data_IF_747323287883
#
_entry.id   IF_747323287883
#
_cell.length_a   1.000
_cell.length_b   1.000
_cell.length_c   1.000
_cell.angle_alpha   90.00
_cell.angle_beta   90.00
_cell.angle_gamma   90.00
#
_symmetry.space_group_name_H-M   'P 1'
#
loop_
_entity.id
_entity.type
_entity.pdbx_description
1 polymer ?
#
# COMPACT_ATOMS: atom_id res chain seq x y z
N UNK A 1 -17.87 10.36 0.61
CA UNK A 1 -17.23 11.36 1.46
C UNK A 1 -16.59 10.68 2.69
N UNK A 2 -17.62 10.69 3.40
CA UNK A 2 -17.02 9.69 4.87
C UNK A 2 -16.14 8.59 4.59
N UNK A 3 -16.89 7.75 3.60
CA UNK A 3 -15.73 6.50 3.61
C UNK A 3 -14.72 6.56 2.87
N UNK A 4 -14.40 7.67 1.79
CA UNK A 4 -13.19 7.82 1.12
C UNK A 4 -12.20 8.81 2.34
N UNK A 5 -12.84 9.38 3.10
CA UNK A 5 -11.52 10.51 4.01
C UNK A 5 -11.68 9.31 5.01
N UNK A 6 -12.57 8.35 5.21
CA UNK A 6 -11.74 7.88 6.61
C UNK A 6 -10.73 6.19 5.88
N UNK A 7 -11.14 5.96 4.70
CA UNK A 7 -10.21 4.99 4.04
C UNK A 7 -8.78 5.78 4.02
N UNK A 8 -8.57 7.26 3.47
CA UNK A 8 -7.70 8.25 3.58
C UNK A 8 -6.85 8.27 4.81
N UNK A 9 -7.53 8.38 5.94
CA UNK A 9 -6.85 8.27 7.15
C UNK A 9 -6.23 7.05 7.62
N UNK A 10 -7.19 5.75 6.87
CA UNK A 10 -6.71 4.31 7.58
C UNK A 10 -4.93 4.43 6.56
N UNK A 11 -5.29 5.00 5.15
CA UNK A 11 -3.72 4.44 4.43
C UNK A 11 -2.45 5.37 4.95
N UNK A 12 -3.01 6.86 5.77
CA UNK A 12 -1.82 7.69 6.09
C UNK A 12 -1.43 6.82 7.16
N UNK A 13 -2.46 6.15 8.41
CA UNK A 13 -1.73 6.13 9.41
C UNK A 13 -1.05 4.55 9.21
N UNK A 14 -1.33 4.11 8.32
CA UNK A 14 -0.68 2.23 8.20
C UNK A 14 0.64 2.94 7.51
N UNK A 15 0.93 3.82 6.36
CA UNK A 15 2.01 4.29 5.78
C UNK A 15 2.84 5.18 7.24
N UNK A 16 2.74 6.02 8.20
CA UNK A 16 3.25 6.36 9.10
C UNK A 16 3.74 5.32 9.76
N UNK A 17 3.05 4.33 10.24
CA UNK A 17 3.67 3.62 10.68
C UNK A 17 3.94 2.36 10.52
N UNK A 18 4.08 2.15 9.15
CA UNK A 18 5.11 1.43 8.11
C UNK A 18 6.43 1.57 8.13
N UNK A 19 6.43 3.75 7.72
CA UNK A 19 7.89 3.82 7.45
C UNK A 19 8.83 3.70 8.72
N UNK A 20 7.42 4.50 10.09
CA UNK A 20 8.48 4.21 11.22
C UNK A 20 8.91 2.88 11.63
N UNK A 21 8.26 1.93 11.87
CA UNK A 21 8.52 0.23 12.01
C UNK A 21 9.91 0.08 11.49
N UNK A 22 10.10 0.34 9.92
CA UNK A 22 10.83 -0.14 9.34
C UNK A 22 12.25 0.40 9.33
N UNK A 23 11.78 1.87 9.65
CA UNK A 23 13.09 2.81 10.14
C UNK A 23 13.87 2.58 11.71
N UNK A 24 12.72 2.54 12.34
CA UNK A 24 13.31 1.88 14.35
C UNK A 24 14.09 0.84 14.06
N UNK A 25 13.18 -0.38 13.54
CA UNK A 25 13.76 -1.58 13.52
C UNK A 25 14.91 -1.80 12.40
N UNK A 26 15.15 -1.04 11.71
CA UNK A 26 16.39 -1.35 10.93
C UNK A 26 17.81 -0.25 11.29
N UNK A 27 17.10 1.24 11.81
CA UNK A 27 18.33 2.04 12.10
C UNK A 27 18.95 1.60 13.29
N UNK A 28 18.40 1.04 14.23
CA UNK A 28 18.45 0.82 15.35
C UNK A 28 19.55 -0.38 15.85
N UNK A 29 19.40 -1.13 14.66
CA UNK A 29 20.24 -2.28 14.97
C UNK A 29 21.65 -1.88 14.06
N UNK A 30 21.83 -1.06 13.22
CA UNK A 30 23.06 -0.29 12.62
C UNK A 30 23.92 0.21 13.50
N UNK A 31 23.17 1.51 14.20
CA UNK A 31 23.22 1.88 15.44
C UNK A 31 24.03 1.26 16.70
N UNK A 32 23.34 -0.08 16.89
CA UNK A 32 24.08 -0.50 18.10
C UNK A 32 24.65 -1.55 17.63
N UNK A 33 25.38 -1.31 16.21
CA UNK A 33 26.32 -2.73 15.77
C UNK A 33 26.09 -4.17 16.28
N UNK A 34 24.56 -4.42 16.56
CA UNK A 34 23.92 -5.82 17.14
C UNK A 34 23.73 -6.43 15.68
N UNK A 35 23.63 -5.75 14.42
CA UNK A 35 23.76 -6.72 13.19
C UNK A 35 25.36 -7.50 12.99
N UNK A 36 26.68 -7.55 14.04
CA UNK A 36 27.72 -7.61 13.88
C UNK A 36 28.04 -9.34 14.29
N UNK A 37 26.29 -9.32 15.72
CA UNK A 37 26.43 -10.15 16.48
C UNK A 37 25.80 -11.15 16.12
N UNK A 38 24.24 -10.56 15.29
CA UNK A 38 23.36 -11.57 14.48
C UNK A 38 24.24 -12.48 13.12
N UNK A 39 25.29 -11.78 12.33
CA UNK A 39 25.83 -12.36 11.53
C UNK A 39 26.87 -13.10 11.94
N UNK A 40 27.44 -13.33 13.59
CA UNK A 40 28.52 -14.46 13.82
C UNK A 40 27.74 -15.75 13.69
N UNK A 41 26.04 -15.84 13.84
CA UNK A 41 25.41 -16.53 13.42
C UNK A 41 25.30 -17.33 12.27
N UNK A 42 25.20 -18.24 11.15
CA UNK A 42 25.17 -19.27 10.22
C UNK A 42 23.67 -18.94 9.53
N UNK A 43 22.75 -17.65 9.88
CA UNK A 43 21.88 -17.34 9.55
C UNK A 43 21.96 -16.20 8.25
N UNK A 44 21.36 -16.82 6.89
CA UNK A 44 21.46 -16.13 5.51
C UNK A 44 20.98 -14.58 5.90
N UNK A 45 21.64 -13.70 5.74
CA UNK A 45 21.26 -12.44 5.00
C UNK A 45 19.99 -12.07 5.05
N UNK A 46 19.80 -13.01 3.41
CA UNK A 46 18.54 -12.84 3.10
C UNK A 46 17.40 -12.87 4.17
N UNK A 47 17.26 -14.41 4.39
CA UNK A 47 16.17 -14.39 5.75
C UNK A 47 16.08 -13.76 6.92
N UNK A 48 17.17 -12.88 7.01
CA UNK A 48 17.39 -11.58 8.38
C UNK A 48 16.42 -10.17 7.45
N UNK A 49 16.68 -10.01 6.40
CA UNK A 49 15.46 -8.78 5.70
C UNK A 49 14.44 -9.44 5.78
N UNK A 50 14.17 -10.29 5.05
CA UNK A 50 12.52 -11.18 4.83
C UNK A 50 12.02 -10.63 6.05
N UNK A 51 12.83 -11.70 7.08
CA UNK A 51 11.65 -11.58 8.21
C UNK A 51 11.53 -10.34 9.15
N UNK A 52 12.33 -9.29 8.85
CA UNK A 52 12.36 -7.90 9.56
C UNK A 52 11.16 -7.40 8.65
N UNK A 53 10.93 -7.40 7.31
CA UNK A 53 10.12 -6.78 5.97
C UNK A 53 8.67 -7.89 6.80
N UNK A 54 8.50 -9.22 6.89
CA UNK A 54 7.15 -9.76 7.36
C UNK A 54 6.73 -9.29 8.63
N UNK A 55 7.56 -8.95 9.46
CA UNK A 55 7.41 -8.42 10.77
C UNK A 55 7.19 -7.11 11.21
N UNK A 56 7.08 -6.29 10.11
CA UNK A 56 6.80 -4.72 9.94
C UNK A 56 5.52 -5.28 9.02
N UNK A 57 5.30 -5.76 7.98
CA UNK A 57 3.99 -6.26 7.43
C UNK A 57 2.83 -6.69 8.16
N UNK A 58 3.33 -7.94 9.20
CA UNK A 58 2.13 -7.93 10.00
C UNK A 58 1.46 -7.13 11.02
N UNK A 59 2.68 -6.43 11.72
CA UNK A 59 2.01 -5.01 12.53
C UNK A 59 1.26 -3.92 11.67
N UNK A 60 1.58 -3.52 10.51
CA UNK A 60 0.87 -2.89 9.98
C UNK A 60 -0.12 -3.24 9.50
N UNK A 61 -0.43 -4.69 8.70
CA UNK A 61 -1.75 -5.16 9.06
C UNK A 61 -2.68 -5.50 9.96
N UNK A 62 -2.08 -5.84 10.90
CA UNK A 62 -3.15 -5.58 11.90
C UNK A 62 -3.48 -4.40 12.80
N UNK A 63 -2.46 -3.04 11.87
CA UNK A 63 -3.19 -1.81 12.86
C UNK A 63 -4.30 -1.13 11.78
N UNK A 64 -3.98 -1.67 10.24
CA UNK A 64 -5.02 -1.17 9.32
C UNK A 64 -6.51 -2.09 9.19
N UNK A 65 -6.32 -3.38 9.56
CA UNK A 65 -7.45 -4.53 10.39
C UNK A 65 -8.52 -3.77 11.63
N UNK A 66 -7.95 -3.13 12.25
CA UNK A 66 -8.56 -2.87 13.66
C UNK A 66 -9.01 -1.62 13.59
N UNK A 67 -8.17 -0.71 12.93
CA UNK A 67 -8.72 0.42 12.01
C UNK A 67 -10.12 0.55 11.44
N UNK A 68 -9.71 -0.51 10.30
CA UNK A 68 -11.14 -1.26 9.12
C UNK A 68 -12.56 -1.83 9.79
N UNK A 69 -11.75 -2.46 10.83
CA UNK A 69 -13.22 -2.65 11.78
C UNK A 69 -14.11 -1.83 12.33
N UNK A 70 -13.12 -0.61 12.94
CA UNK A 70 -13.59 0.42 13.98
C UNK A 70 -14.58 1.06 12.63
N UNK A 71 -13.99 1.29 11.36
CA UNK A 71 -14.66 1.97 10.00
C UNK A 71 -15.99 1.48 10.10
N UNK A 72 -15.78 0.35 9.69
CA UNK A 72 -17.00 -1.09 9.39
C UNK A 72 -18.38 -1.16 10.85
N UNK A 73 -17.90 -1.16 11.83
CA UNK A 73 -18.63 -0.72 12.62
C UNK A 73 -19.53 0.70 13.04
N UNK A 74 -18.44 1.68 13.06
CA UNK A 74 -19.18 2.63 12.81
C UNK A 74 -19.98 2.90 11.98
N UNK A 75 -19.86 2.58 10.52
CA UNK A 75 -20.99 2.55 9.36
C UNK A 75 -22.27 1.53 8.97
N UNK A 76 -21.97 0.35 10.19
CA UNK A 76 -23.28 -0.44 10.60
C UNK A 76 -24.29 0.00 11.68
N UNK A 77 -23.29 0.83 12.48
CA UNK A 77 -24.23 2.02 13.67
C UNK A 77 -24.68 2.98 13.13
N UNK A 78 -24.45 3.30 11.94
CA UNK A 78 -24.97 4.78 11.25
C UNK A 78 -26.42 4.38 10.09
N UNK A 79 -25.87 3.11 9.56
CA UNK A 79 -26.85 2.26 8.77
C UNK A 79 -28.17 1.95 9.73
N UNK A 80 -28.32 1.39 10.91
CA UNK A 80 -28.82 1.07 12.23
C UNK A 80 -30.24 1.41 12.47
N UNK A 81 -29.62 3.33 11.82
CA UNK A 81 -30.40 4.54 12.53
C UNK A 81 -31.47 4.82 11.39
N UNK A 82 -31.08 4.11 9.97
CA UNK A 82 -31.95 4.36 8.36
C UNK A 82 -32.78 2.99 8.53
N UNK A 83 -32.73 1.91 9.19
CA UNK A 83 -33.41 0.41 9.21
C UNK A 83 -34.30 0.47 9.85
N UNK A 84 -34.40 1.31 11.08
CA UNK A 84 -36.13 1.39 11.75
C UNK A 84 -36.63 2.62 11.26
N UNK A 85 -36.79 2.93 9.65
CA UNK A 85 -37.68 3.06 8.65
C UNK A 85 -38.02 2.28 7.49
N UNK A 86 -37.21 0.87 7.82
CA UNK A 86 -38.21 -0.09 6.69
C UNK A 86 -37.75 -0.54 5.66
N UNK A 87 -36.96 -0.10 5.16
CA UNK A 87 -36.42 -0.48 3.92
C UNK A 87 -34.46 -1.01 4.05
N UNK A 88 -34.42 -2.12 4.52
CA UNK A 88 -33.09 -2.71 4.11
C UNK A 88 -32.71 -4.40 4.50
N UNK A 89 -32.49 -5.22 3.63
CA UNK A 89 -31.85 -6.67 3.84
C UNK A 89 -30.10 -6.43 4.71
N UNK A 90 -30.31 -7.45 5.73
CA UNK A 90 -28.86 -7.68 6.57
C UNK A 90 -27.72 -7.37 5.56
N UNK A 91 -28.03 -7.81 4.36
CA UNK A 91 -27.15 -8.07 3.49
C UNK A 91 -26.29 -6.87 3.22
N UNK A 92 -27.00 -5.93 2.99
CA UNK A 92 -26.70 -4.28 2.65
C UNK A 92 -26.31 -3.22 4.05
N UNK A 93 -25.79 -3.63 4.97
CA UNK A 93 -25.53 -3.49 5.88
C UNK A 93 -23.67 -3.36 6.27
N UNK A 94 -23.31 -4.73 5.43
CA UNK A 94 -21.81 -4.58 5.01
C UNK A 94 -21.78 -4.02 3.47
N UNK A 95 -20.80 -2.91 3.09
CA UNK A 95 -19.86 -1.74 2.36
C UNK A 95 -19.13 -2.60 2.08
N UNK A 96 -19.72 -3.51 0.74
CA UNK A 96 -18.18 -4.29 0.43
C UNK A 96 -17.45 -3.68 -0.49
N UNK A 97 -17.61 -2.51 -0.83
CA UNK A 97 -17.19 -1.65 -1.49
C UNK A 97 -15.85 -0.98 -0.42
N UNK A 98 -16.63 -0.99 0.47
CA UNK A 98 -15.26 -0.27 1.99
C UNK A 98 -13.93 -1.17 2.09
N UNK A 99 -14.80 -2.57 2.03
CA UNK A 99 -13.85 -3.68 2.44
C UNK A 99 -12.73 -3.70 1.27
N UNK A 100 -13.28 -3.26 0.14
CA UNK A 100 -12.29 -3.77 -1.38
C UNK A 100 -11.02 -2.16 -0.90
N UNK A 101 -11.63 -1.29 -0.62
CA UNK A 101 -10.78 0.12 -0.33
C UNK A 101 -9.83 -0.36 0.39
N UNK A 102 -10.12 -0.96 1.78
CA UNK A 102 -9.29 -1.30 2.99
C UNK A 102 -8.43 -2.30 2.30
N UNK A 103 -8.52 -3.58 1.75
CA UNK A 103 -7.43 -4.61 0.94
C UNK A 103 -6.32 -3.56 0.05
N UNK A 104 -7.46 -2.45 -0.52
CA UNK A 104 -6.31 -2.08 -1.83
C UNK A 104 -5.63 -1.02 -1.27
N UNK A 105 -5.90 -0.21 0.27
CA UNK A 105 -5.27 0.83 0.78
C UNK A 105 -3.80 -0.36 1.63
N UNK A 106 -4.11 -1.54 2.00
CA UNK A 106 -3.32 -2.52 2.18
C UNK A 106 -2.09 -2.66 1.36
N UNK A 107 -2.75 -2.93 0.03
CA UNK A 107 -1.80 -2.79 -1.25
C UNK A 107 -0.75 -1.82 -1.30
N UNK A 108 -1.39 -0.68 -0.93
CA UNK A 108 -0.45 0.47 -0.87
C UNK A 108 0.46 0.58 -0.14
N UNK A 109 0.40 0.70 1.27
CA UNK A 109 1.11 0.21 2.60
C UNK A 109 2.15 -1.17 2.08
N UNK A 110 1.89 -1.95 1.48
CA UNK A 110 3.04 -2.92 1.56
C UNK A 110 3.82 -2.34 0.51
N UNK A 111 3.83 -1.85 -0.33
CA UNK A 111 4.96 -0.92 -1.55
C UNK A 111 5.52 -0.18 -0.70
N UNK A 112 4.94 0.79 0.11
CA UNK A 112 5.99 2.07 0.71
C UNK A 112 6.15 1.76 1.74
N UNK A 113 5.96 0.72 2.34
CA UNK A 113 6.72 -0.11 3.72
C UNK A 113 8.34 -0.97 2.68
N UNK A 114 7.97 -1.62 1.78
CA UNK A 114 9.09 -2.17 1.07
C UNK A 114 10.47 -1.21 0.75
N UNK A 115 9.86 0.02 0.03
CA UNK A 115 10.64 1.34 -0.54
C UNK A 115 11.16 2.33 1.68
N UNK A 116 10.42 1.93 1.90
CA UNK A 116 10.87 2.62 3.73
C UNK A 116 12.07 1.77 3.77
N UNK A 117 11.96 0.14 3.69
CA UNK A 117 12.99 -0.63 4.19
C UNK A 117 14.10 -0.48 3.63
N UNK A 118 13.92 -0.08 1.81
CA UNK A 118 15.17 0.58 1.24
C UNK A 118 16.02 1.52 1.88
N UNK A 119 15.29 2.55 2.11
CA UNK A 119 16.07 3.50 2.68
C UNK A 119 16.20 3.64 3.92
N UNK A 120 15.66 3.15 4.76
CA UNK A 120 16.10 2.86 6.23
C UNK A 120 17.70 2.69 6.31
N UNK A 121 17.84 1.87 5.02
CA UNK A 121 19.71 1.51 4.90
C UNK A 121 20.72 2.51 4.90
N UNK A 122 20.19 3.42 4.16
CA UNK A 122 20.48 4.77 4.41
C UNK A 122 20.90 5.60 4.88
N UNK A 123 19.47 5.98 5.20
CA UNK A 123 19.27 7.78 5.95
C UNK A 123 18.51 7.10 7.22
N UNK A 124 18.58 8.33 7.54
CA UNK A 124 17.88 8.25 9.32
C UNK A 124 16.61 8.02 9.45
N UNK A 125 15.64 7.82 10.65
CA UNK A 125 13.95 7.71 10.38
C UNK A 125 13.65 9.15 10.11
N UNK A 126 13.53 10.01 10.29
CA UNK A 126 13.10 11.44 10.19
C UNK A 126 13.50 12.12 8.45
N UNK A 127 14.67 11.73 7.99
CA UNK A 127 14.55 11.47 6.19
C UNK A 127 13.83 10.59 5.70
N UNK A 128 14.09 9.26 6.12
CA UNK A 128 13.44 8.11 5.39
C UNK A 128 11.70 8.77 5.76
N UNK A 129 11.16 9.20 6.84
CA UNK A 129 9.44 9.47 6.64
C UNK A 129 9.27 10.55 5.64
N UNK A 130 9.89 11.41 5.61
CA UNK A 130 9.74 12.89 4.95
C UNK A 130 9.65 11.94 3.64
N UNK A 131 10.80 11.40 2.80
CA UNK A 131 11.05 11.13 1.61
C UNK A 131 9.58 10.05 1.16
N UNK A 132 9.41 9.00 2.13
CA UNK A 132 8.06 8.08 1.64
C UNK A 132 6.59 8.94 1.80
N UNK A 133 6.46 9.99 2.43
CA UNK A 133 5.78 10.95 2.54
C UNK A 133 5.47 11.61 1.31
N UNK A 134 6.89 12.14 0.58
CA UNK A 134 6.85 13.00 -0.68
C UNK A 134 6.72 11.89 -1.60
N UNK A 135 6.98 10.62 -1.53
CA UNK A 135 6.83 9.94 -2.52
C UNK A 135 5.19 9.21 -3.27
N UNK A 136 4.50 9.10 -1.93
CA UNK A 136 3.73 8.88 -1.66
C UNK A 136 2.50 9.52 -1.82
N UNK A 137 2.90 11.27 -1.80
CA UNK A 137 2.05 12.13 -2.55
C UNK A 137 2.36 12.38 -3.90
N UNK A 138 3.47 12.04 -4.27
CA UNK A 138 4.18 12.23 -5.68
C UNK A 138 3.24 10.95 -6.39
N UNK A 139 3.09 9.83 -6.39
CA UNK A 139 2.62 8.66 -6.85
C UNK A 139 1.10 9.07 -7.12
N UNK A 140 0.74 9.35 -6.07
CA UNK A 140 -0.70 9.81 -5.95
C UNK A 140 -1.02 10.77 -6.92
N UNK A 141 -0.49 12.30 -7.26
CA UNK A 141 -0.51 13.06 -8.21
C UNK A 141 -0.29 12.75 -9.20
N UNK A 142 0.60 11.67 -9.47
CA UNK A 142 1.63 11.56 -11.38
C UNK A 142 0.89 11.59 -12.10
N UNK A 143 -0.46 10.72 -11.27
CA UNK A 143 -1.80 10.16 -12.81
C UNK A 143 -2.53 11.18 -13.19
N UNK A 144 -2.72 12.12 -12.31
CA UNK A 144 -3.49 13.67 -12.74
C UNK A 144 -2.73 14.48 -13.53
N UNK A 145 -1.23 14.58 -13.64
CA UNK A 145 -0.10 15.02 -14.49
C UNK A 145 -0.18 14.58 -16.12
N UNK A 146 -0.17 12.93 -16.11
CA UNK A 146 0.62 12.32 -16.81
C UNK A 146 -0.67 11.20 -17.54
N UNK A 147 -2.35 12.15 -17.96
CA UNK A 147 -3.16 10.91 -17.45
C UNK A 147 -3.05 9.58 -18.67
N UNK A 148 -3.20 8.79 -18.75
CA UNK A 148 -3.14 7.57 -19.53
C UNK A 148 -4.03 7.99 -20.75
N UNK A 149 -4.90 8.07 -20.64
CA UNK A 149 -5.90 8.34 -21.60
C UNK A 149 -5.17 8.86 -22.97
N UNK A 150 -4.51 9.92 -22.68
CA UNK A 150 -3.95 11.27 -23.49
C UNK A 150 -2.56 10.32 -24.14
N UNK A 151 -2.37 9.47 -23.32
CA UNK A 151 -1.65 8.43 -24.42
C UNK A 151 -2.25 7.35 -25.20
N UNK A 152 -3.40 7.13 -25.24
CA UNK A 152 -4.41 6.33 -26.06
C UNK A 152 -4.06 7.15 -27.93
N UNK A 153 -4.33 8.25 -28.04
CA UNK A 153 -4.46 8.83 -29.08
C UNK A 153 -3.38 9.29 -29.73
N UNK A 154 -2.42 9.48 -29.09
CA UNK A 154 -0.91 10.53 -29.98
C UNK A 154 0.40 9.24 -29.97
N UNK A 155 0.25 8.00 -29.87
CA UNK A 155 1.13 7.17 -29.76
C UNK A 155 1.80 7.39 -27.72
N UNK A 156 2.17 5.62 -27.61
CA UNK A 156 3.32 5.74 -26.34
C UNK A 156 4.19 6.22 -26.40
N UNK A 157 4.73 7.49 -25.83
CA UNK A 157 5.88 8.20 -25.79
C UNK A 157 6.59 7.11 -24.89
N UNK A 158 8.10 6.57 -25.20
CA UNK A 158 8.90 5.85 -24.45
C UNK A 158 9.29 6.42 -22.94
N UNK A 159 9.30 7.53 -22.68
CA UNK A 159 9.56 8.65 -21.24
C UNK A 159 8.24 8.12 -20.13
N UNK A 160 6.99 7.94 -20.94
CA UNK A 160 5.90 7.82 -20.00
C UNK A 160 5.59 6.22 -19.93
N UNK A 161 5.79 5.32 -20.62
CA UNK A 161 6.08 3.87 -20.38
C UNK A 161 7.14 3.68 -19.29
N UNK A 162 7.75 4.53 -19.54
CA UNK A 162 9.01 4.03 -18.62
C UNK A 162 8.41 4.72 -17.29
N UNK A 163 7.75 5.80 -16.85
CA UNK A 163 7.53 6.25 -15.97
C UNK A 163 6.96 5.55 -14.96
N UNK A 164 5.75 5.18 -15.74
CA UNK A 164 4.64 4.07 -15.11
C UNK A 164 5.05 2.76 -14.52
N UNK A 165 5.98 2.12 -15.55
CA UNK A 165 7.14 1.21 -14.90
C UNK A 165 8.07 1.43 -13.81
N UNK A 166 8.50 2.74 -13.92
CA UNK A 166 9.46 3.24 -12.08
C UNK A 166 8.52 3.49 -11.32
N UNK A 167 7.32 3.83 -11.44
CA UNK A 167 6.53 4.43 -10.18
C UNK A 167 5.14 3.46 -10.07
N UNK A 168 5.12 2.82 -8.88
CA UNK A 168 3.85 2.68 -8.85
C UNK A 168 2.43 3.38 -8.51
N UNK A 169 1.50 3.12 -9.68
CA UNK A 169 0.25 3.98 -9.69
C UNK A 169 -0.78 3.56 -8.93
N UNK A 170 -0.41 4.78 -7.65
CA UNK A 170 -1.54 4.44 -6.35
C UNK A 170 -3.12 4.98 -6.71
N UNK A 171 -2.98 5.76 -7.68
CA UNK A 171 -4.33 6.13 -8.19
C UNK A 171 -5.18 5.03 -8.14
N UNK A 172 -4.82 3.91 -9.61
CA UNK A 172 -5.69 2.64 -9.34
C UNK A 172 -5.88 2.07 -8.61
N UNK A 173 -5.26 2.31 -7.10
CA UNK A 173 -5.68 1.60 -5.85
C UNK A 173 -6.40 2.24 -5.40
N UNK A 174 -6.70 3.82 -5.69
CA UNK A 174 -7.72 4.86 -4.98
C UNK A 174 -8.71 4.54 -4.90
N UNK A 175 -10.01 4.90 -3.56
CA UNK A 175 -11.13 4.78 -3.57
C UNK A 175 -11.83 5.34 -4.40
N UNK A 176 -11.69 6.48 -5.06
CA UNK A 176 -12.59 6.87 -6.01
C UNK A 176 -12.65 5.74 -7.19
N UNK A 177 -11.56 5.50 -7.82
CA UNK A 177 -11.15 5.36 -8.99
C UNK A 177 -12.02 3.78 -8.60
N UNK A 178 -12.10 3.31 -7.26
CA UNK A 178 -12.93 1.59 -7.27
C UNK A 178 -14.50 2.02 -7.21
N UNK A 179 -14.95 3.21 -6.23
CA UNK A 179 -16.05 3.35 -6.73
C UNK A 179 -16.84 3.56 -8.30
N UNK A 180 -16.19 4.71 -8.97
CA UNK A 180 -16.19 4.66 -10.28
C UNK A 180 -16.26 3.23 -11.05
N UNK A 181 -15.31 2.39 -10.53
CA UNK A 181 -15.47 0.70 -11.85
C UNK A 181 -16.75 0.18 -10.81
N UNK A 182 -17.18 0.52 -9.74
CA UNK A 182 -18.09 -0.10 -9.24
C UNK A 182 -19.48 0.48 -9.32
N UNK A 183 -19.81 1.50 -9.58
CA UNK A 183 -20.76 2.70 -10.17
C UNK A 183 -20.76 2.00 -11.80
N UNK A 184 -20.04 1.72 -12.47
CA UNK A 184 -19.95 1.45 -13.84
C UNK A 184 -20.58 -0.21 -14.27
N UNK A 185 -20.23 -0.95 -13.57
CA UNK A 185 -20.64 -2.00 -13.28
C UNK A 185 -22.19 -2.31 -12.46
N UNK A 186 -23.24 -1.53 -12.21
CA UNK A 186 -24.47 -1.46 -11.71
C UNK A 186 -25.21 -2.55 -13.17
N UNK A 187 -24.54 -3.08 -14.02
CA UNK A 187 -25.55 -3.89 -14.68
C UNK A 187 -24.78 -5.35 -14.52
N UNK A 188 -25.36 -6.30 -14.66
CA UNK A 188 -25.74 -7.86 -14.37
C UNK A 188 -24.56 -8.56 -14.99
N UNK A 189 -23.98 -8.12 -16.55
CA UNK A 189 -23.61 -8.41 -17.25
C UNK A 189 -21.60 -8.05 -16.86
N UNK A 190 -21.42 -7.25 -16.25
CA UNK A 190 -20.22 -6.80 -15.96
C UNK A 190 -19.08 -6.91 -14.96
N UNK A 191 -19.60 -8.09 -14.21
CA UNK A 191 -19.05 -8.58 -12.89
C UNK A 191 -17.43 -9.06 -13.23
N UNK A 192 -17.45 -9.54 -14.62
CA UNK A 192 -15.87 -10.04 -14.80
C UNK A 192 -14.85 -8.37 -14.85
N UNK A 193 -15.78 -7.33 -14.71
CA UNK A 193 -14.52 -5.99 -15.04
C UNK A 193 -13.95 -6.05 -13.35
N UNK A 194 -14.87 -6.10 -12.51
CA UNK A 194 -14.08 -5.73 -10.96
C UNK A 194 -13.26 -6.88 -10.50
N UNK A 195 -12.96 -7.97 -10.88
CA UNK A 195 -12.71 -9.23 -10.49
C UNK A 195 -11.26 -9.27 -11.59
N UNK A 196 -11.33 -8.21 -12.44
CA UNK A 196 -9.97 -8.35 -13.39
C UNK A 196 -9.63 -7.10 -12.67
N UNK A 197 -10.10 -6.11 -12.18
CA UNK A 197 -9.57 -5.05 -11.99
C UNK A 197 -8.72 -5.01 -10.52
N UNK A 198 -9.28 -6.38 -9.69
CA UNK A 198 -9.18 -6.09 -8.56
C UNK A 198 -7.64 -7.68 -9.01
N UNK A 199 -7.48 -8.22 -9.45
CA UNK A 199 -6.41 -9.75 -10.24
C UNK A 199 -5.00 -8.01 -10.41
N UNK A 200 -5.51 -7.60 -11.32
CA UNK A 200 -4.44 -6.62 -11.48
C UNK A 200 -3.76 -5.82 -10.89
N UNK A 201 -4.73 -4.89 -9.81
CA UNK A 201 -4.23 -4.30 -8.89
C UNK A 201 -3.25 -4.85 -8.22
N UNK A 202 -3.72 -6.22 -7.88
CA UNK A 202 -3.22 -6.88 -6.67
C UNK A 202 -1.39 -7.75 -7.58
N UNK A 203 -1.27 -8.05 -8.34
CA UNK A 203 -0.69 -8.55 -9.43
C UNK A 203 0.46 -7.37 -9.40
N UNK A 204 -0.06 -6.65 -9.93
CA UNK A 204 0.72 -5.11 -9.69
C UNK A 204 1.45 -4.98 -8.68
N UNK A 205 0.95 -4.94 -7.64
CA UNK A 205 1.54 -4.24 -6.11
C UNK A 205 2.30 -5.52 -5.98
N UNK A 206 2.38 -6.88 -5.98
CA UNK A 206 2.93 -7.96 -5.61
C UNK A 206 4.35 -8.03 -6.30
N UNK A 207 3.89 -7.93 -7.77
CA UNK A 207 5.49 -7.94 -8.85
C UNK A 207 6.25 -6.32 -8.17
N UNK A 208 5.51 -5.68 -7.93
CA UNK A 208 6.78 -4.60 -7.30
C UNK A 208 7.29 -4.89 -5.60
N UNK A 209 6.42 -4.88 -5.24
CA UNK A 209 6.75 -5.25 -3.71
C UNK A 209 7.69 -6.20 -3.70
N UNK A 210 7.83 -7.35 -4.63
CA UNK A 210 8.96 -8.50 -4.85
C UNK A 210 10.25 -7.55 -5.34
N UNK A 211 9.91 -6.79 -6.26
CA UNK A 211 11.14 -6.33 -7.09
C UNK A 211 12.16 -5.43 -6.27
N UNK A 212 11.03 -4.46 -5.39
CA UNK A 212 11.48 -4.01 -4.34
C UNK A 212 12.39 -4.39 -2.85
N UNK A 213 11.47 -5.42 -2.57
CA UNK A 213 12.31 -6.42 -1.58
C UNK A 213 13.29 -6.96 -1.89
N UNK A 214 13.30 -7.17 -3.44
CA UNK A 214 15.75 -7.90 -3.80
C UNK A 214 16.08 -6.90 -3.78
N UNK A 215 15.72 -5.47 -4.73
CA UNK A 215 16.65 -4.52 -4.16
C UNK A 215 16.73 -4.28 -3.17
N UNK A 216 15.96 -4.24 -2.18
CA UNK A 216 16.71 -4.07 -0.46
C UNK A 216 17.77 -5.30 -0.05
N UNK A 217 17.20 -6.50 -0.47
CA UNK A 217 18.61 -7.61 0.00
C UNK A 217 19.77 -7.15 -1.32
N UNK A 218 19.80 -6.96 -2.35
CA UNK A 218 20.55 -6.64 -3.06
C UNK A 218 22.00 -5.73 -3.03
N UNK A 219 21.24 -4.40 -2.25
CA UNK A 219 21.90 -3.21 -1.44
C UNK A 219 22.30 -3.50 -0.32
N UNK A 220 21.50 -4.74 0.68
CA UNK A 220 22.29 -5.10 2.04
C UNK A 220 23.59 -5.88 1.74
N UNK A 221 23.35 -6.54 0.75
CA UNK A 221 24.65 -7.37 0.40
C UNK A 221 26.18 -6.44 -0.24
N UNK A 222 26.08 -5.50 -0.83
CA UNK A 222 26.81 -5.08 -1.33
C UNK A 222 27.32 -3.60 -0.32
N UNK A 223 26.33 -2.84 0.82
CA UNK A 223 26.77 -2.10 1.98
C UNK A 223 27.89 -2.65 2.65
N UNK A 224 28.04 -4.70 2.96
CA UNK A 224 29.13 -4.98 3.61
C UNK A 224 30.27 -5.08 3.15
N UNK A 225 30.88 -5.13 1.72
CA UNK A 225 31.63 -5.42 1.02
C UNK A 225 32.60 -4.27 0.86
N UNK A 226 32.27 -3.09 1.53
CA UNK A 226 33.02 -2.03 1.47
C UNK A 226 33.29 -1.38 2.99
#
# INVERSE_FOLDING_TARGET
MIRDMAISTITLGGLLTGCMASSILVAAEFERQTVLAVLCKPVSRVYFILGKYLGILAATCLLVFSQGLVLEVALIIRNYGTFQNGVTNLSSMIDFVCILGICFSLLQILILTAISLVLSLYLNTIANLTICLFFFIFCNTFSYILPLHSLRHEGVNILTAVCYAVFPNFQTLNMVVINDVVAATSSPWQTSNIAQYIVYGSVHSAIYCTAVVWLAVFLFKRKEIA
#
